data_IF_555674121359
#
_entry.id   IF_555674121359
#
_cell.length_a   1.000
_cell.length_b   1.000
_cell.length_c   1.000
_cell.angle_alpha   90.00
_cell.angle_beta   90.00
_cell.angle_gamma   90.00
#
_symmetry.space_group_name_H-M   'P 1'
#
loop_
_entity.id
_entity.type
_entity.pdbx_description
1 polymer ?
#
# COMPACT_ATOMS: atom_id res chain seq x y z
N UNK A 1 1.10 9.58 11.96
CA UNK A 1 0.96 11.27 11.91
C UNK A 1 -0.27 11.50 10.71
N UNK A 2 -0.21 12.95 11.21
CA UNK A 2 -1.25 13.53 10.23
C UNK A 2 -0.38 14.48 9.06
N UNK A 3 -1.25 13.91 7.59
CA UNK A 3 -0.81 14.05 6.63
C UNK A 3 -0.59 15.82 6.30
N UNK A 4 -1.61 16.44 7.13
CA UNK A 4 -1.67 18.02 7.31
C UNK A 4 -1.27 18.22 8.76
N UNK A 5 -0.22 19.16 8.77
CA UNK A 5 -0.42 19.48 10.16
C UNK A 5 -1.56 20.81 10.71
N UNK A 6 -1.41 21.23 11.39
CA UNK A 6 -2.22 22.18 12.09
C UNK A 6 -2.75 23.30 11.27
N UNK A 7 -1.53 23.69 10.50
CA UNK A 7 -1.74 25.28 9.47
C UNK A 7 -2.47 24.44 8.21
N UNK A 8 -1.84 23.10 7.86
CA UNK A 8 -2.61 22.55 6.46
C UNK A 8 -4.11 22.82 6.79
N UNK A 9 -4.50 21.74 8.26
CA UNK A 9 -5.99 21.80 8.28
C UNK A 9 -6.61 23.01 8.39
N UNK A 10 -5.70 24.06 8.91
CA UNK A 10 -7.09 25.29 8.64
C UNK A 10 -7.01 25.49 7.46
N UNK A 11 -6.04 25.62 7.01
CA UNK A 11 -5.62 26.31 5.51
C UNK A 11 -6.68 25.94 4.27
N UNK A 12 -7.02 24.18 4.40
CA UNK A 12 -8.10 23.11 3.28
C UNK A 12 -9.68 24.08 4.16
N UNK A 13 -9.76 24.07 5.30
CA UNK A 13 -11.36 24.19 5.97
C UNK A 13 -11.22 26.01 5.40
N UNK A 14 -10.47 26.61 4.85
CA UNK A 14 -10.39 27.81 4.17
C UNK A 14 -10.77 28.05 3.00
N UNK A 15 -10.75 27.30 2.48
CA UNK A 15 -10.80 26.52 0.66
C UNK A 15 -12.35 26.18 0.72
N UNK A 16 -13.04 25.81 1.67
CA UNK A 16 -14.47 25.33 1.49
C UNK A 16 -14.44 23.72 1.68
N UNK A 17 -15.92 23.18 1.28
CA UNK A 17 -16.46 21.84 1.88
C UNK A 17 -16.05 21.02 0.65
N UNK A 18 -15.72 21.48 -0.78
CA UNK A 18 -15.30 20.62 -2.00
C UNK A 18 -13.61 20.80 -1.92
N UNK A 19 -13.21 21.49 -1.56
CA UNK A 19 -11.37 21.64 -1.52
C UNK A 19 -11.16 20.14 -0.34
N UNK A 20 -11.78 20.22 0.67
CA UNK A 20 -11.89 19.18 1.33
C UNK A 20 -12.02 17.53 1.14
N UNK A 21 -12.98 17.70 0.46
CA UNK A 21 -13.54 16.51 -0.21
C UNK A 21 -12.88 15.76 -0.95
N UNK A 22 -12.02 17.20 -2.16
CA UNK A 22 -11.30 16.67 -2.65
C UNK A 22 -9.94 15.82 -2.25
N UNK A 23 -9.47 16.59 -1.24
CA UNK A 23 -8.04 16.26 -0.86
C UNK A 23 -8.82 14.94 -0.11
N UNK A 24 -9.64 14.71 0.74
CA UNK A 24 -10.38 13.48 1.39
C UNK A 24 -10.17 12.03 0.53
N UNK A 25 -10.65 12.76 -1.05
CA UNK A 25 -10.84 11.53 -1.89
C UNK A 25 -9.57 10.76 -2.32
N UNK A 26 -8.63 12.20 -2.73
CA UNK A 26 -6.96 11.46 -2.79
C UNK A 26 -6.24 11.01 -1.71
N UNK A 27 -6.35 11.16 -0.67
CA UNK A 27 -6.12 10.52 0.56
C UNK A 27 -6.25 8.62 0.60
N UNK A 28 -6.99 8.55 0.00
CA UNK A 28 -8.26 7.49 -0.05
C UNK A 28 -7.77 6.83 -0.92
N UNK A 29 -7.48 7.47 -2.10
CA UNK A 29 -7.18 7.04 -3.09
C UNK A 29 -5.43 6.35 -3.00
N UNK A 30 -4.78 7.32 -2.30
CA UNK A 30 -3.34 6.92 -1.88
C UNK A 30 -3.09 5.83 -0.93
N UNK A 31 -4.13 5.48 0.46
CA UNK A 31 -4.21 4.27 1.17
C UNK A 31 -4.29 3.11 0.20
N UNK A 32 -5.51 3.22 -0.50
CA UNK A 32 -5.97 1.85 -1.46
C UNK A 32 -4.83 1.19 -2.23
N UNK A 33 -4.40 2.51 -3.20
CA UNK A 33 -2.67 1.81 -4.15
C UNK A 33 -1.44 2.10 -3.13
N UNK A 34 -1.21 2.30 -1.90
CA UNK A 34 -0.59 1.47 -1.08
C UNK A 34 -0.85 -0.26 -0.34
N UNK A 35 -1.75 0.07 -0.26
CA UNK A 35 -2.46 -1.55 0.10
C UNK A 35 -2.33 -2.30 -0.81
N UNK A 36 -2.86 -2.29 -2.05
CA UNK A 36 -2.72 -3.06 -3.27
C UNK A 36 -1.30 -3.15 -3.70
N UNK A 37 -0.50 -2.31 -3.18
CA UNK A 37 1.15 -2.15 -3.77
C UNK A 37 1.72 -3.27 -2.84
N UNK A 38 1.46 -3.06 -1.47
CA UNK A 38 1.56 -3.97 -0.40
C UNK A 38 1.42 -5.68 -0.15
N UNK A 39 0.00 -5.84 -0.63
CA UNK A 39 -0.47 -7.26 -0.91
C UNK A 39 -0.02 -7.44 -2.15
N UNK A 40 0.32 -6.76 -3.05
CA UNK A 40 1.40 -7.53 -4.57
C UNK A 40 2.84 -7.61 -4.47
N UNK A 41 3.41 -7.35 -3.25
CA UNK A 41 4.68 -7.77 -2.85
C UNK A 41 4.80 -8.69 -1.58
N UNK A 42 3.69 -8.78 -0.80
CA UNK A 42 3.39 -9.72 -0.02
C UNK A 42 3.12 -11.15 -1.30
N UNK A 43 2.30 -11.20 -1.91
CA UNK A 43 2.09 -12.16 -3.02
C UNK A 43 2.88 -12.49 -3.81
N UNK A 44 4.14 -11.94 -4.60
CA UNK A 44 5.29 -11.93 -4.77
C UNK A 44 6.39 -12.48 -4.26
N UNK A 45 6.54 -12.10 -2.51
CA UNK A 45 7.38 -12.82 -1.78
C UNK A 45 6.94 -14.13 -1.39
N UNK A 46 5.65 -14.24 -1.28
CA UNK A 46 4.95 -15.91 -1.38
C UNK A 46 5.47 -16.61 -2.22
N UNK A 47 5.20 -16.50 -3.56
CA UNK A 47 5.42 -16.69 -4.57
C UNK A 47 7.01 -17.68 -4.53
N UNK A 48 8.07 -16.59 -4.88
CA UNK A 48 9.63 -16.68 -4.56
C UNK A 48 9.67 -17.73 -3.37
N UNK A 49 9.04 -17.80 -2.15
CA UNK A 49 9.07 -18.51 -1.03
C UNK A 49 8.93 -20.32 -1.68
N UNK A 50 7.46 -19.78 -1.78
CA UNK A 50 7.16 -20.79 -2.47
C UNK A 50 7.71 -22.37 -3.48
N UNK A 51 8.38 -21.37 -4.65
CA UNK A 51 9.48 -21.53 -5.67
C UNK A 51 10.61 -22.18 -5.06
N UNK A 52 11.45 -21.41 -4.45
CA UNK A 52 12.59 -22.01 -3.39
C UNK A 52 12.18 -23.15 -2.69
N UNK A 53 10.94 -23.12 -1.76
CA UNK A 53 10.85 -24.50 -1.52
C UNK A 53 10.66 -25.79 -2.54
N UNK A 54 9.96 -25.32 -2.90
CA UNK A 54 9.84 -26.85 -4.63
C UNK A 54 10.89 -26.66 -4.99
N UNK A 55 12.00 -26.11 -5.50
CA UNK A 55 13.34 -26.49 -5.99
C UNK A 55 13.91 -27.25 -4.84
N UNK A 56 14.10 -26.92 -3.56
CA UNK A 56 14.97 -27.60 -2.58
C UNK A 56 14.36 -28.94 -2.59
N UNK A 57 12.80 -29.24 -2.45
CA UNK A 57 12.42 -30.45 -2.58
C UNK A 57 12.58 -31.33 -3.77
N UNK A 58 12.36 -30.96 -5.03
CA UNK A 58 12.55 -31.79 -5.95
C UNK A 58 14.35 -31.92 -5.74
N UNK A 59 15.70 -31.11 -5.69
CA UNK A 59 16.50 -31.34 -5.38
C UNK A 59 16.92 -33.00 -4.26
N UNK A 60 16.05 -32.87 -3.43
CA UNK A 60 16.26 -33.51 -2.27
C UNK A 60 15.82 -35.46 -2.91
N UNK A 61 14.83 -34.99 -3.90
CA UNK A 61 14.38 -36.69 -4.68
C UNK A 61 14.76 -36.89 -5.50
N UNK A 62 16.05 -36.40 -6.10
CA UNK A 62 16.74 -36.88 -6.97
C UNK A 62 18.02 -37.91 -7.20
N UNK A 63 18.08 -38.18 -5.49
CA UNK A 63 19.21 -38.99 -5.09
C UNK A 63 18.88 -40.33 -4.53
#
# INVERSE_FOLDING_TARGET
MSLLGPEGVSHLASQGPEAVNVRLESFSRYENALLEHTQEWMSTAAATASATRERLLDRNRSW
#
